data_IF_078111380910
#
_entry.id   IF_078111380910
#
_cell.length_a   1.000
_cell.length_b   1.000
_cell.length_c   1.000
_cell.angle_alpha   90.00
_cell.angle_beta   90.00
_cell.angle_gamma   90.00
#
_symmetry.space_group_name_H-M   'P 1'
#
loop_
_entity.id
_entity.type
_entity.pdbx_description
1 polymer ?
#
# COMPACT_ATOMS: atom_id res chain seq x y z
N UNK A 1 11.56 27.93 37.77
CA UNK A 1 13.21 27.82 37.54
C UNK A 1 13.02 26.25 36.56
N UNK A 2 13.06 25.48 35.33
CA UNK A 2 12.54 24.53 35.33
C UNK A 2 13.75 23.31 35.32
N UNK A 3 13.66 22.46 36.61
CA UNK A 3 14.70 21.73 37.16
C UNK A 3 15.49 20.79 35.92
N UNK A 4 16.31 21.00 35.67
CA UNK A 4 17.45 20.05 34.43
C UNK A 4 17.56 18.78 35.19
N UNK A 5 16.87 18.21 34.82
CA UNK A 5 17.48 16.48 35.18
C UNK A 5 18.19 16.47 34.38
N UNK A 6 19.35 15.45 35.29
CA UNK A 6 20.63 15.11 34.36
C UNK A 6 20.09 13.97 33.33
N UNK A 7 20.69 14.00 32.65
CA UNK A 7 20.56 13.41 31.09
C UNK A 7 20.73 11.56 31.57
N UNK A 8 21.75 11.74 32.58
CA UNK A 8 22.44 10.10 32.84
C UNK A 8 21.25 9.20 33.75
N UNK A 9 20.03 9.67 33.55
CA UNK A 9 18.67 8.64 34.35
C UNK A 9 17.80 8.81 33.81
N UNK A 10 17.66 9.40 31.98
CA UNK A 10 15.94 9.24 31.46
C UNK A 10 16.05 7.59 31.05
N UNK A 11 14.59 7.37 31.30
CA UNK A 11 14.34 6.40 30.29
C UNK A 11 14.51 6.06 29.16
N UNK A 12 15.12 5.47 28.49
CA UNK A 12 15.39 5.81 26.56
C UNK A 12 14.52 4.59 26.26
N UNK A 13 14.10 3.42 26.46
CA UNK A 13 12.85 2.77 26.34
C UNK A 13 11.56 3.07 26.95
N UNK A 14 10.51 1.99 25.72
CA UNK A 14 9.24 2.62 26.72
C UNK A 14 8.95 2.59 28.30
N UNK A 15 8.05 3.56 28.82
CA UNK A 15 7.50 3.37 29.76
C UNK A 15 7.03 2.55 30.19
N UNK A 16 6.61 1.94 31.37
CA UNK A 16 5.58 0.62 31.46
C UNK A 16 4.37 0.49 31.10
N UNK A 17 3.99 1.66 31.43
CA UNK A 17 2.62 2.58 30.79
C UNK A 17 2.36 2.02 29.18
N UNK A 18 3.49 2.76 28.38
CA UNK A 18 3.49 2.35 26.42
C UNK A 18 3.11 1.03 26.69
N UNK A 19 4.08 0.09 27.55
CA UNK A 19 3.88 -1.69 27.41
C UNK A 19 2.48 -2.08 27.60
N UNK A 20 1.78 -1.69 28.90
CA UNK A 20 0.85 -1.78 28.90
C UNK A 20 -0.67 -1.22 27.99
N UNK A 21 -0.12 -0.25 27.68
CA UNK A 21 -0.98 0.05 26.81
C UNK A 21 -1.00 -0.67 25.45
N UNK A 22 0.00 -0.78 24.35
CA UNK A 22 0.57 -1.73 22.98
C UNK A 22 0.30 -3.28 23.60
N UNK A 23 0.11 -3.83 24.88
CA UNK A 23 -0.46 -5.20 25.62
C UNK A 23 -1.68 -5.51 25.46
N UNK A 24 -2.42 -4.34 26.31
CA UNK A 24 -3.62 -4.38 27.13
C UNK A 24 -4.86 -3.75 26.30
N UNK A 25 -4.69 -2.50 26.04
CA UNK A 25 -5.64 -1.71 25.50
C UNK A 25 -5.81 -2.31 23.67
N UNK A 26 -4.67 -2.71 23.23
CA UNK A 26 -4.73 -2.55 21.67
C UNK A 26 -4.67 -4.74 21.36
N UNK A 27 -4.37 -5.07 22.57
CA UNK A 27 -4.40 -6.40 22.40
C UNK A 27 -3.40 -7.17 21.72
N UNK A 28 -1.97 -6.84 21.68
CA UNK A 28 -1.58 -6.96 20.65
C UNK A 28 -0.13 -7.69 21.20
N UNK A 29 -0.15 -8.07 22.50
CA UNK A 29 0.79 -9.08 23.36
C UNK A 29 2.14 -9.63 22.41
N UNK A 30 1.17 -10.62 21.61
CA UNK A 30 2.24 -11.83 20.79
C UNK A 30 2.75 -10.71 19.42
N UNK A 31 2.82 -9.85 19.36
CA UNK A 31 2.99 -9.02 18.44
C UNK A 31 4.50 -8.45 18.96
N UNK A 32 4.43 -7.84 20.24
CA UNK A 32 5.43 -6.99 20.73
C UNK A 32 6.88 -7.57 20.90
N UNK A 33 7.96 -6.94 20.83
CA UNK A 33 9.29 -7.22 20.91
C UNK A 33 9.84 -6.36 21.58
N UNK A 34 11.45 -6.28 22.66
CA UNK A 34 11.76 -5.51 22.60
C UNK A 34 12.68 -4.99 22.20
N UNK A 35 13.17 -3.58 22.14
CA UNK A 35 14.27 -3.36 20.78
C UNK A 35 15.24 -2.46 21.63
N UNK A 36 16.59 -2.92 21.88
CA UNK A 36 17.51 -1.42 22.50
C UNK A 36 17.85 -0.51 22.40
N UNK A 37 16.88 0.31 22.96
CA UNK A 37 16.49 2.22 22.18
C UNK A 37 18.61 2.61 22.74
N UNK A 38 19.01 2.33 23.51
CA UNK A 38 20.46 3.05 23.86
C UNK A 38 21.24 2.92 22.75
N UNK A 39 21.43 3.84 22.18
CA UNK A 39 22.68 4.02 21.21
C UNK A 39 24.01 3.26 21.64
N UNK A 40 24.38 3.67 22.87
CA UNK A 40 25.57 3.59 23.73
C UNK A 40 25.96 2.36 24.28
N UNK A 41 24.75 1.31 23.84
CA UNK A 41 25.02 0.25 24.18
C UNK A 41 25.94 -0.25 23.58
N UNK A 42 26.89 -1.79 24.52
CA UNK A 42 27.55 -2.35 23.53
C UNK A 42 27.08 -3.37 22.88
N UNK A 43 26.88 -3.88 21.67
CA UNK A 43 26.46 -5.16 20.61
C UNK A 43 27.71 -6.13 21.23
N UNK A 44 27.11 -7.27 21.60
CA UNK A 44 27.49 -8.70 21.44
C UNK A 44 28.57 -8.84 20.61
N UNK A 45 29.60 -9.12 20.66
CA UNK A 45 30.51 -9.71 19.83
C UNK A 45 30.05 -10.71 18.80
N UNK A 46 29.22 -11.55 19.14
CA UNK A 46 28.42 -13.22 18.87
C UNK A 46 27.07 -12.54 18.05
N UNK A 47 26.58 -11.56 18.06
CA UNK A 47 25.30 -11.18 17.55
C UNK A 47 25.50 -10.61 16.61
N UNK A 48 24.51 -10.76 15.24
CA UNK A 48 24.46 -10.47 14.11
C UNK A 48 23.96 -9.03 14.27
N UNK A 49 23.30 -8.34 15.23
CA UNK A 49 22.76 -7.10 15.17
C UNK A 49 23.85 -5.86 14.90
N UNK A 50 23.56 -4.95 13.95
CA UNK A 50 23.91 -4.54 13.12
C UNK A 50 24.33 -2.71 13.76
N UNK A 51 23.00 -2.79 14.10
CA UNK A 51 22.39 -1.63 14.96
C UNK A 51 21.71 -1.20 15.93
N UNK A 52 21.48 -0.61 16.68
CA UNK A 52 20.96 -0.65 18.09
C UNK A 52 19.62 0.12 17.29
N UNK A 53 18.37 0.38 18.35
CA UNK A 53 17.25 0.92 18.26
C UNK A 53 16.53 0.88 16.68
N UNK A 54 16.63 -0.49 15.94
CA UNK A 54 16.09 -0.70 15.26
C UNK A 54 15.75 -2.43 14.36
N UNK A 55 15.91 -2.88 15.55
CA UNK A 55 15.95 -4.46 15.29
C UNK A 55 15.37 -5.27 16.88
N UNK A 56 14.51 -5.91 16.60
CA UNK A 56 14.47 -6.56 18.16
C UNK A 56 15.75 -6.96 18.77
N UNK A 57 15.52 -6.99 19.73
CA UNK A 57 17.26 -7.07 20.52
C UNK A 57 16.69 -6.94 21.99
N UNK A 58 17.64 -7.71 23.16
CA UNK A 58 17.99 -7.45 24.16
C UNK A 58 18.98 -7.69 24.75
N UNK A 59 19.09 -7.41 26.01
CA UNK A 59 20.19 -7.62 26.43
C UNK A 59 20.78 -9.35 26.89
N UNK A 60 21.79 -9.47 26.63
CA UNK A 60 22.79 -10.89 27.25
C UNK A 60 22.87 -10.57 28.87
N UNK A 61 23.36 -11.56 29.24
CA UNK A 61 23.82 -12.00 30.54
C UNK A 61 25.31 -10.97 31.02
N UNK A 62 25.89 -10.62 29.66
CA UNK A 62 27.05 -9.34 30.41
C UNK A 62 26.51 -7.83 29.89
N UNK A 63 25.17 -7.69 30.20
CA UNK A 63 24.35 -6.33 29.04
C UNK A 63 24.81 -6.08 28.07
N UNK A 64 25.42 -7.02 27.15
CA UNK A 64 25.66 -6.67 25.85
C UNK A 64 24.40 -6.77 24.72
N UNK A 65 23.79 -5.74 24.04
CA UNK A 65 22.84 -5.65 23.22
C UNK A 65 22.99 -6.82 22.42
N UNK A 66 22.36 -8.05 22.31
CA UNK A 66 21.95 -9.01 20.96
C UNK A 66 20.55 -8.91 20.33
N UNK A 67 20.51 -9.38 19.07
CA UNK A 67 19.47 -9.64 18.18
C UNK A 67 18.49 -11.04 18.34
N UNK A 68 17.12 -10.74 18.72
CA UNK A 68 16.37 -12.12 19.27
C UNK A 68 16.15 -12.92 17.96
N UNK A 69 17.30 -13.71 18.00
CA UNK A 69 16.88 -15.15 17.01
C UNK A 69 15.70 -15.65 16.69
N UNK A 70 15.01 -15.83 15.58
CA UNK A 70 14.14 -16.11 15.61
C UNK A 70 12.50 -15.31 15.23
N UNK A 71 12.67 -14.12 15.62
CA UNK A 71 11.86 -13.22 16.12
C UNK A 71 11.06 -12.86 15.30
N UNK A 72 11.09 -13.12 14.10
CA UNK A 72 10.00 -13.32 12.79
C UNK A 72 8.83 -14.50 13.56
N UNK A 73 9.06 -15.41 13.72
CA UNK A 73 7.92 -16.30 14.44
C UNK A 73 8.19 -16.35 16.12
N UNK A 74 8.61 -15.60 16.54
CA UNK A 74 8.24 -15.04 18.40
C UNK A 74 6.93 -14.51 18.41
N UNK A 75 6.45 -15.46 19.42
CA UNK A 75 5.01 -14.63 20.21
C UNK A 75 5.57 -14.61 21.82
N UNK A 76 5.11 -13.41 21.69
CA UNK A 76 5.05 -12.72 23.33
C UNK A 76 4.33 -13.42 23.73
N UNK A 77 4.60 -13.65 25.25
CA UNK A 77 3.08 -13.77 26.36
C UNK A 77 3.66 -12.91 27.22
N UNK A 78 2.77 -12.53 28.24
CA UNK A 78 2.45 -12.17 29.23
C UNK A 78 3.48 -11.66 30.49
N UNK A 79 4.25 -12.84 30.47
CA UNK A 79 5.31 -12.46 31.34
C UNK A 79 6.46 -11.91 30.33
N UNK A 80 6.38 -12.20 29.12
CA UNK A 80 7.61 -11.22 28.62
C UNK A 80 7.42 -9.83 28.89
N UNK A 81 6.21 -9.29 28.38
CA UNK A 81 5.89 -8.18 28.48
C UNK A 81 6.43 -7.53 29.95
N UNK A 82 5.87 -8.38 30.71
CA UNK A 82 6.18 -7.90 32.38
C UNK A 82 7.88 -7.70 32.71
N UNK A 83 8.29 -8.81 32.07
CA UNK A 83 9.64 -8.69 32.22
C UNK A 83 9.99 -7.20 31.81
N UNK A 84 10.24 -7.02 29.85
CA UNK A 84 10.45 -5.92 28.96
C UNK A 84 10.56 -4.90 29.76
N UNK A 85 8.88 -4.38 30.42
CA UNK A 85 8.42 -3.10 31.04
C UNK A 85 9.73 -2.43 31.70
N UNK A 86 9.98 -3.48 32.22
CA UNK A 86 10.43 -3.21 33.56
C UNK A 86 12.22 -2.50 33.19
N UNK A 87 12.83 -2.89 31.93
CA UNK A 87 13.89 -2.39 31.00
C UNK A 87 13.76 -1.25 30.91
N UNK A 88 14.64 -0.65 31.54
CA UNK A 88 14.46 1.39 31.05
C UNK A 88 15.69 1.33 29.73
N UNK A 89 15.67 0.45 29.16
CA UNK A 89 16.34 0.90 27.87
C UNK A 89 15.61 0.31 26.71
N UNK A 90 14.81 -0.97 27.06
CA UNK A 90 13.73 -1.00 25.88
C UNK A 90 12.70 -0.53 25.55
N UNK A 91 13.10 0.09 23.93
CA UNK A 91 11.30 -0.01 23.67
C UNK A 91 10.87 -0.79 22.91
N UNK A 92 9.58 -0.62 22.18
CA UNK A 92 8.68 -1.48 21.80
C UNK A 92 8.68 -1.73 20.41
N UNK A 93 8.67 -2.85 19.78
CA UNK A 93 8.90 -3.06 17.93
C UNK A 93 7.93 -4.16 18.15
N UNK A 94 6.89 -3.61 16.88
CA UNK A 94 5.98 -4.45 16.81
C UNK A 94 6.11 -4.74 15.18
N UNK A 95 5.73 -6.66 15.42
CA UNK A 95 5.81 -7.27 14.20
C UNK A 95 4.55 -7.68 13.72
N UNK A 96 4.92 -6.78 12.19
CA UNK A 96 3.75 -6.46 11.18
C UNK A 96 3.46 -7.71 10.98
N UNK A 97 2.35 -8.17 11.88
CA UNK A 97 1.54 -9.69 10.99
C UNK A 97 -0.09 -8.97 10.96
N UNK A 98 -0.91 -8.86 11.40
CA UNK A 98 -2.35 -7.99 11.03
C UNK A 98 -2.54 -7.19 11.77
N UNK A 99 -1.33 -6.63 12.14
CA UNK A 99 -1.46 -4.65 11.87
C UNK A 99 0.13 -4.93 11.21
N UNK A 100 -0.40 -3.56 9.99
CA UNK A 100 0.85 -3.35 9.02
C UNK A 100 1.13 -1.79 9.32
N UNK A 101 2.27 -1.64 8.96
CA UNK A 101 2.96 -0.46 8.54
C UNK A 101 3.52 0.58 8.02
N UNK A 102 2.97 1.58 7.11
CA UNK A 102 3.23 2.45 6.34
C UNK A 102 4.19 3.58 6.60
N UNK A 103 5.62 3.14 6.20
CA UNK A 103 7.08 3.80 6.50
C UNK A 103 7.16 4.57 5.72
N UNK A 104 7.44 5.73 5.91
CA UNK A 104 7.46 6.95 4.71
C UNK A 104 8.62 7.68 5.22
N UNK A 105 9.80 7.13 4.45
CA UNK A 105 11.10 7.74 4.66
C UNK A 105 10.99 9.08 3.40
N UNK A 106 10.44 10.02 3.75
CA UNK A 106 10.47 11.13 3.35
C UNK A 106 10.64 12.23 3.77
N UNK A 107 12.06 13.00 4.05
CA UNK A 107 12.56 13.80 4.96
C UNK A 107 11.66 15.69 4.25
N UNK A 108 11.47 15.75 2.93
CA UNK A 108 11.19 16.92 2.55
C UNK A 108 9.35 17.00 2.99
N UNK A 109 9.60 18.05 4.03
CA UNK A 109 8.12 18.30 4.58
C UNK A 109 6.98 18.39 3.29
N UNK A 110 6.86 19.32 2.27
CA UNK A 110 5.85 19.44 1.30
C UNK A 110 5.19 18.04 1.06
N UNK A 111 6.21 16.96 0.93
CA UNK A 111 6.24 16.23 0.30
C UNK A 111 5.26 15.16 0.75
N UNK A 112 5.83 14.96 2.44
CA UNK A 112 5.87 14.45 3.43
C UNK A 112 4.38 14.44 4.02
N UNK A 113 4.07 16.01 4.25
CA UNK A 113 2.44 16.29 4.39
C UNK A 113 1.47 15.64 3.45
N UNK A 114 1.75 15.97 1.86
CA UNK A 114 1.24 15.20 0.92
C UNK A 114 0.89 13.93 0.80
N UNK A 115 1.69 13.01 1.29
CA UNK A 115 1.35 11.74 1.37
C UNK A 115 0.48 11.76 2.54
N UNK A 116 0.90 11.81 3.62
CA UNK A 116 0.29 12.10 5.07
C UNK A 116 -1.64 12.50 4.47
N UNK A 117 -2.28 13.62 4.39
CA UNK A 117 -2.86 13.61 3.50
C UNK A 117 -4.22 12.51 2.50
N UNK A 118 -3.19 12.05 1.69
CA UNK A 118 -3.79 11.25 0.92
C UNK A 118 -4.16 9.56 1.80
N UNK A 119 -3.23 9.42 2.67
CA UNK A 119 -3.41 8.48 4.22
C UNK A 119 -4.25 9.07 4.70
N UNK A 120 -4.69 10.04 4.94
CA UNK A 120 -5.96 10.65 5.82
C UNK A 120 -7.46 11.02 4.73
N UNK A 121 -7.38 10.40 3.55
CA UNK A 121 -7.98 10.81 2.63
C UNK A 121 -8.73 9.10 2.84
N UNK A 122 -8.26 7.95 2.92
CA UNK A 122 -8.41 6.97 2.63
C UNK A 122 -8.40 6.22 4.11
N UNK A 123 -7.95 6.47 4.91
CA UNK A 123 -8.07 5.82 6.35
C UNK A 123 -8.41 7.02 7.41
N UNK A 124 -9.42 6.92 7.65
CA UNK A 124 -10.37 7.29 9.08
C UNK A 124 -9.12 7.31 10.22
N UNK A 125 -8.68 8.45 11.16
CA UNK A 125 -7.79 8.24 12.28
C UNK A 125 -6.89 7.52 12.11
N UNK A 126 -6.32 7.47 10.88
CA UNK A 126 -4.74 7.06 10.46
C UNK A 126 -3.58 6.93 11.88
N UNK A 127 -3.34 6.25 12.87
CA UNK A 127 -2.04 6.84 13.86
C UNK A 127 -0.53 6.73 13.17
N UNK A 128 -0.47 7.96 13.55
CA UNK A 128 0.56 8.72 12.68
C UNK A 128 1.86 8.88 13.72
N UNK A 129 2.79 7.69 13.78
CA UNK A 129 4.25 7.99 14.18
C UNK A 129 5.19 9.02 14.01
N UNK A 130 5.74 9.93 14.70
CA UNK A 130 6.48 10.57 13.99
C UNK A 130 7.92 10.75 15.06
N UNK A 131 8.52 11.58 14.78
CA UNK A 131 10.32 12.15 15.49
C UNK A 131 10.13 14.19 15.68
N UNK A 132 10.03 14.30 16.20
CA UNK A 132 10.35 16.31 16.44
C UNK A 132 11.53 16.60 15.76
N UNK A 133 12.75 15.74 15.41
CA UNK A 133 13.98 16.10 14.26
C UNK A 133 13.36 15.73 12.65
N UNK A 134 12.07 15.18 12.58
CA UNK A 134 12.30 14.58 10.95
C UNK A 134 10.52 14.65 10.69
N UNK A 135 11.12 14.70 8.98
CA UNK A 135 9.52 14.67 8.99
C UNK A 135 9.07 13.72 8.26
N UNK A 136 9.98 12.68 8.51
CA UNK A 136 9.17 10.63 8.42
C UNK A 136 8.44 10.41 9.41
N UNK A 137 7.65 9.94 8.92
CA UNK A 137 6.50 9.43 9.88
C UNK A 137 6.03 7.74 9.35
N UNK A 138 5.60 7.25 10.47
CA UNK A 138 5.15 5.97 10.40
C UNK A 138 3.68 5.64 10.52
N UNK A 139 2.95 5.06 9.64
CA UNK A 139 1.15 4.88 9.80
C UNK A 139 1.04 3.41 10.27
N UNK A 140 0.38 2.91 10.66
CA UNK A 140 -0.50 1.59 11.41
C UNK A 140 -1.92 1.52 10.83
N UNK A 141 -2.02 0.26 10.57
CA UNK A 141 -3.37 -0.03 9.61
C UNK A 141 -3.76 -1.55 9.80
N UNK A 142 -4.44 -1.89 10.51
CA UNK A 142 -4.77 -3.55 10.35
C UNK A 142 -5.38 -4.16 9.07
N UNK A 143 -4.46 -4.75 8.14
CA UNK A 143 -4.64 -5.44 7.14
C UNK A 143 -4.66 -7.23 7.08
N UNK A 144 -5.25 -8.02 7.78
CA UNK A 144 -5.04 -9.57 7.58
C UNK A 144 -4.85 -10.33 6.49
N UNK A 145 -4.20 -11.22 6.44
CA UNK A 145 -3.78 -12.04 5.62
C UNK A 145 -2.39 -11.94 5.38
N UNK A 146 -1.37 -12.42 4.43
CA UNK A 146 -0.43 -12.86 3.84
C UNK A 146 -0.09 -11.76 2.50
N UNK A 147 1.16 -10.87 3.55
CA UNK A 147 1.49 -9.27 2.08
C UNK A 147 3.26 -10.18 1.80
N UNK A 148 3.78 -9.61 0.64
CA UNK A 148 4.68 -9.07 1.03
C UNK A 148 5.40 -7.59 0.92
N UNK A 149 6.18 -7.22 1.32
CA UNK A 149 6.69 -5.62 1.34
C UNK A 149 6.66 -5.22 0.34
N UNK A 150 6.27 -3.98 0.07
CA UNK A 150 5.98 -3.40 -0.99
C UNK A 150 6.49 -1.47 -1.23
N UNK A 151 7.21 -1.38 -1.88
CA UNK A 151 8.03 -0.07 -2.13
C UNK A 151 7.20 1.04 -2.97
N UNK A 152 7.27 2.22 -2.79
CA UNK A 152 7.12 3.10 -3.60
C UNK A 152 8.38 4.16 -3.28
N UNK A 153 9.31 4.16 -4.74
CA UNK A 153 10.56 5.19 -4.58
C UNK A 153 9.54 6.29 -5.53
N UNK A 154 10.23 7.79 -4.35
CA UNK A 154 9.77 8.95 -4.59
C UNK A 154 10.53 10.04 -4.94
N UNK A 155 10.19 11.44 -5.24
CA UNK A 155 11.35 12.67 -5.20
C UNK A 155 12.21 12.63 -4.48
N UNK A 156 11.87 12.45 -3.26
CA UNK A 156 12.98 12.52 -2.29
C UNK A 156 13.11 11.58 -1.07
N UNK A 157 12.48 10.40 -1.59
CA UNK A 157 12.52 9.51 -0.75
C UNK A 157 11.86 7.84 -0.24
N UNK A 158 11.09 7.06 -0.31
CA UNK A 158 10.90 6.14 -0.40
C UNK A 158 9.33 5.83 0.59
N UNK A 159 8.43 5.38 0.13
CA UNK A 159 7.49 4.55 0.71
C UNK A 159 7.17 3.19 0.86
N UNK A 160 7.46 2.91 2.32
CA UNK A 160 7.37 1.18 2.15
C UNK A 160 6.32 0.62 3.19
N UNK A 161 5.51 -0.46 2.33
CA UNK A 161 4.92 -0.94 3.31
C UNK A 161 5.36 -2.08 3.71
N UNK A 162 5.05 -2.30 5.06
CA UNK A 162 6.02 -3.35 6.00
C UNK A 162 4.68 -4.33 6.37
N UNK A 163 5.18 -5.73 5.71
CA UNK A 163 3.89 -7.02 5.79
C UNK A 163 4.69 -7.59 6.58
N UNK A 164 4.04 -9.02 6.46
CA UNK A 164 4.59 -10.51 7.07
C UNK A 164 6.50 -10.30 6.92
N UNK A 165 6.74 -10.82 8.24
CA UNK A 165 8.51 -10.99 8.66
C UNK A 165 8.63 -9.89 8.30
N UNK A 166 8.02 -8.56 9.06
CA UNK A 166 8.93 -7.13 8.86
C UNK A 166 8.32 -6.98 10.47
N UNK A 167 9.01 -5.74 10.77
CA UNK A 167 8.76 -4.98 12.38
C UNK A 167 8.97 -3.62 12.31
N UNK A 168 8.69 -2.94 13.16
CA UNK A 168 8.58 -1.13 13.16
C UNK A 168 8.45 -0.90 14.33
N UNK A 169 9.24 -0.19 14.90
CA UNK A 169 9.35 0.33 16.37
C UNK A 169 8.50 1.34 16.77
N UNK A 170 7.21 1.21 17.83
CA UNK A 170 6.52 2.06 18.29
C UNK A 170 6.65 2.62 19.34
N UNK A 171 7.13 2.52 19.93
CA UNK A 171 7.77 3.18 21.04
C UNK A 171 9.72 3.43 22.13
N UNK A 172 9.43 4.07 22.47
CA UNK A 172 11.29 4.51 22.84
C UNK A 172 11.94 5.60 21.97
N UNK A 173 12.99 5.81 22.14
CA UNK A 173 14.20 6.68 21.45
C UNK A 173 14.93 6.32 20.43
N UNK A 174 14.44 6.67 19.12
CA UNK A 174 15.28 6.45 18.19
C UNK A 174 17.09 7.00 18.54
N UNK A 175 17.83 5.92 17.34
CA UNK A 175 19.39 6.22 17.79
C UNK A 175 19.65 7.33 17.34
N UNK A 176 19.01 7.80 16.88
CA UNK A 176 19.97 9.54 17.10
C UNK A 176 19.33 10.58 17.44
N UNK A 177 18.23 10.08 19.33
CA UNK A 177 18.43 10.74 20.39
C UNK A 177 17.10 11.32 20.47
N UNK A 178 16.20 11.41 19.16
CA UNK A 178 14.77 11.99 19.71
C UNK A 178 13.74 10.22 19.84
N UNK A 179 12.85 10.77 20.76
CA UNK A 179 11.63 10.07 20.78
C UNK A 179 10.99 10.02 20.20
N UNK A 180 10.44 8.80 19.20
CA UNK A 180 9.12 8.74 18.75
C UNK A 180 8.00 8.86 20.05
N UNK A 181 6.96 9.57 19.05
CA UNK A 181 5.89 10.42 19.33
C UNK A 181 4.48 10.04 18.89
N UNK A 182 3.50 9.85 18.82
CA UNK A 182 2.15 9.73 18.30
C UNK A 182 1.23 11.24 17.80
N UNK A 183 1.11 11.84 16.94
CA UNK A 183 0.70 13.00 16.52
C UNK A 183 -0.41 12.97 17.30
N UNK A 184 -1.61 12.58 17.53
CA UNK A 184 -2.62 12.48 18.43
C UNK A 184 -2.84 11.98 19.48
N UNK A 185 -1.57 11.56 20.25
CA UNK A 185 -1.05 10.51 21.19
C UNK A 185 -1.41 8.77 20.71
N UNK A 186 -1.32 7.93 21.77
CA UNK A 186 -0.63 6.60 21.55
C UNK A 186 -2.31 6.57 21.13
N UNK A 187 -2.19 5.55 19.84
CA UNK A 187 -3.43 4.77 19.54
C UNK A 187 -4.60 4.17 20.32
N UNK A 188 -5.99 4.49 20.39
CA UNK A 188 -6.95 3.64 21.03
C UNK A 188 -7.18 2.35 20.34
N UNK A 189 -7.02 2.30 18.99
CA UNK A 189 -7.48 1.22 17.98
C UNK A 189 -6.61 1.21 16.79
N UNK A 190 -6.42 0.36 15.94
CA UNK A 190 -6.40 0.82 14.42
C UNK A 190 -6.92 0.48 13.77
N UNK A 191 -6.73 1.27 13.13
CA UNK A 191 -7.96 1.23 11.79
C UNK A 191 -7.47 -0.33 10.66
N UNK A 192 -9.02 -0.37 10.25
CA UNK A 192 -8.99 -1.70 9.42
C UNK A 192 -9.12 -1.27 8.07
N UNK A 193 -8.52 -1.97 6.90
CA UNK A 193 -8.79 -1.98 5.99
C UNK A 193 -8.97 -3.06 5.17
N UNK A 194 -9.70 -3.13 4.14
CA UNK A 194 -9.79 -4.11 3.57
C UNK A 194 -8.91 -4.04 2.07
N UNK A 195 -8.67 -5.58 1.59
CA UNK A 195 -7.77 -5.80 0.74
C UNK A 195 -7.90 -4.45 -0.64
N UNK A 196 -9.40 -4.43 -1.34
CA UNK A 196 -9.72 -3.28 -2.47
C UNK A 196 -9.50 -2.07 -1.63
N UNK A 197 -9.57 -1.16 -0.43
CA UNK A 197 -9.21 -0.30 0.27
C UNK A 197 -7.33 -0.19 0.10
N UNK A 198 -6.87 -0.91 0.30
CA UNK A 198 -5.35 -1.14 0.64
C UNK A 198 -4.82 -0.84 -0.58
N UNK A 199 -5.17 -1.55 -1.94
CA UNK A 199 -4.53 -1.50 -3.51
C UNK A 199 -5.17 -0.30 -4.05
N UNK A 200 -6.74 0.29 -4.18
CA UNK A 200 -7.19 1.56 -4.13
C UNK A 200 -6.07 2.81 -3.41
N UNK A 201 -5.64 2.84 -1.88
CA UNK A 201 -4.33 3.51 -1.56
C UNK A 201 -3.06 3.43 -2.17
N UNK A 202 -2.82 2.41 -2.44
CA UNK A 202 -1.46 1.92 -2.71
C UNK A 202 -0.82 2.62 -3.85
N UNK A 203 -2.01 2.18 -5.11
CA UNK A 203 -2.00 2.75 -6.31
C UNK A 203 -2.17 4.17 -6.57
N UNK A 204 -2.73 4.76 -5.63
CA UNK A 204 -2.90 6.28 -5.38
C UNK A 204 -1.75 6.82 -4.75
N UNK A 205 -0.85 6.21 -4.15
CA UNK A 205 0.64 6.43 -3.75
C UNK A 205 1.30 6.78 -4.90
N UNK A 206 1.56 5.16 -5.45
CA UNK A 206 2.14 4.91 -6.92
C UNK A 206 2.06 5.95 -7.47
N UNK A 207 1.07 6.15 -8.23
CA UNK A 207 0.37 6.71 -9.28
C UNK A 207 0.74 8.50 -9.08
N UNK A 208 0.63 9.24 -7.95
CA UNK A 208 0.96 10.81 -7.30
C UNK A 208 2.75 10.69 -7.09
N UNK A 209 3.12 9.86 -6.06
CA UNK A 209 4.87 10.07 -5.86
C UNK A 209 5.88 8.94 -6.24
N UNK A 210 5.03 7.79 -6.83
CA UNK A 210 6.17 6.74 -7.72
C UNK A 210 6.67 7.63 -9.03
N UNK A 211 8.29 7.79 -8.58
CA UNK A 211 9.14 7.97 -10.19
C UNK A 211 9.43 6.71 -10.49
N UNK A 212 9.35 6.55 -11.73
CA UNK A 212 10.08 5.46 -12.43
C UNK A 212 11.71 5.54 -12.39
N UNK A 213 12.00 4.62 -11.95
CA UNK A 213 13.54 4.38 -11.82
C UNK A 213 14.01 3.60 -12.88
N UNK A 214 14.30 4.17 -13.74
CA UNK A 214 14.67 3.87 -14.74
C UNK A 214 15.84 2.30 -14.85
N UNK A 215 16.22 1.43 -13.52
CA UNK A 215 16.82 0.57 -13.02
C UNK A 215 15.73 -0.19 -12.66
N UNK A 216 14.92 0.25 -11.79
CA UNK A 216 14.16 -0.94 -11.37
C UNK A 216 12.75 -0.93 -12.33
N UNK A 217 12.71 -1.27 -13.40
CA UNK A 217 12.04 -2.30 -14.31
C UNK A 217 11.79 -3.40 -14.05
N UNK A 218 10.73 -4.03 -13.16
CA UNK A 218 10.94 -5.60 -12.66
C UNK A 218 11.07 -5.80 -11.46
N UNK A 219 10.90 -6.48 -10.35
CA UNK A 219 11.08 -7.14 -9.27
C UNK A 219 12.94 -7.70 -10.06
N UNK A 220 13.66 -7.47 -9.56
CA UNK A 220 14.95 -7.54 -9.89
C UNK A 220 15.75 -9.12 -9.08
N UNK A 221 14.99 -10.39 -10.43
CA UNK A 221 15.79 -11.55 -10.12
C UNK A 221 17.01 -11.42 -10.67
N UNK A 222 18.25 -11.01 -9.07
CA UNK A 222 19.47 -11.56 -9.44
C UNK A 222 19.89 -12.43 -10.32
N UNK A 223 20.08 -12.58 -11.23
CA UNK A 223 21.32 -12.65 -11.72
C UNK A 223 20.84 -14.24 -12.83
N UNK A 224 19.69 -14.25 -13.25
CA UNK A 224 19.51 -14.95 -14.97
C UNK A 224 19.37 -13.46 -16.10
N UNK A 225 19.88 -14.05 -17.04
CA UNK A 225 19.57 -13.67 -18.24
C UNK A 225 17.52 -14.54 -18.60
N UNK A 226 16.90 -13.80 -18.58
CA UNK A 226 15.65 -14.30 -18.88
C UNK A 226 15.96 -15.22 -20.12
N UNK A 227 15.28 -16.57 -20.24
CA UNK A 227 15.79 -17.19 -20.98
C UNK A 227 15.54 -16.79 -22.15
N UNK A 228 15.98 -17.06 -23.66
CA UNK A 228 15.16 -16.69 -24.77
C UNK A 228 13.76 -17.16 -24.71
N UNK A 229 13.35 -18.56 -24.29
CA UNK A 229 12.04 -18.85 -24.27
C UNK A 229 11.04 -18.53 -23.31
N UNK A 230 11.44 -17.47 -22.27
CA UNK A 230 10.52 -16.46 -21.78
C UNK A 230 10.29 -15.20 -22.57
N UNK A 231 11.50 -14.59 -23.22
CA UNK A 231 11.41 -13.52 -23.65
C UNK A 231 10.32 -13.68 -25.08
N UNK A 232 10.42 -14.69 -25.52
CA UNK A 232 9.87 -15.49 -26.93
C UNK A 232 8.39 -15.26 -26.58
N UNK A 233 8.44 -15.78 -25.84
CA UNK A 233 6.50 -16.38 -25.04
C UNK A 233 5.63 -15.33 -25.08
N UNK A 234 4.57 -15.03 -25.17
CA UNK A 234 3.68 -14.21 -24.90
C UNK A 234 3.18 -13.79 -23.91
N UNK A 235 2.31 -14.91 -23.64
CA UNK A 235 1.79 -15.51 -22.04
C UNK A 235 2.64 -15.63 -20.71
N UNK A 236 4.17 -16.26 -21.32
CA UNK A 236 5.23 -15.75 -20.01
C UNK A 236 5.32 -14.16 -20.17
N UNK A 237 5.33 -13.19 -21.16
CA UNK A 237 5.68 -11.69 -20.58
C UNK A 237 4.60 -11.03 -19.98
N UNK A 238 3.10 -11.34 -20.65
CA UNK A 238 2.15 -11.19 -19.91
C UNK A 238 1.93 -11.05 -17.97
N UNK A 239 2.24 -12.43 -17.76
CA UNK A 239 2.12 -13.09 -16.74
C UNK A 239 3.39 -12.07 -15.74
N UNK A 240 4.30 -11.97 -16.62
CA UNK A 240 5.31 -10.91 -15.96
C UNK A 240 5.04 -9.59 -15.62
N UNK A 241 4.24 -8.80 -16.98
CA UNK A 241 4.16 -7.08 -16.82
C UNK A 241 3.44 -7.27 -16.14
N UNK A 242 2.28 -8.30 -15.64
CA UNK A 242 0.94 -8.34 -14.84
C UNK A 242 1.67 -8.71 -13.06
N UNK A 243 2.89 -9.01 -13.16
CA UNK A 243 3.47 -9.16 -11.57
C UNK A 243 2.85 -10.37 -10.71
N UNK A 244 2.48 -11.28 -12.01
CA UNK A 244 1.81 -12.68 -11.71
C UNK A 244 3.02 -13.81 -11.22
N UNK A 245 3.93 -13.69 -11.54
CA UNK A 245 5.16 -14.47 -11.35
C UNK A 245 5.52 -14.16 -10.54
N UNK A 246 5.83 -15.18 -9.42
CA UNK A 246 6.83 -15.33 -8.03
C UNK A 246 8.22 -14.98 -8.17
N UNK A 247 8.29 -16.56 -9.17
CA UNK A 247 10.21 -16.67 -9.15
C UNK A 247 10.58 -17.66 -10.35
N UNK A 248 11.47 -17.50 -11.31
CA UNK A 248 11.34 -17.88 -12.71
C UNK A 248 12.77 -18.83 -12.15
N UNK A 249 12.55 -20.04 -12.78
CA UNK A 249 13.75 -21.64 -12.27
C UNK A 249 14.76 -20.64 -13.74
N UNK A 250 16.02 -21.91 -13.16
CA UNK A 250 16.92 -21.53 -14.59
C UNK A 250 16.46 -22.36 -15.67
N UNK A 251 15.94 -22.88 -16.09
CA UNK A 251 15.70 -23.97 -16.92
C UNK A 251 13.81 -22.36 -17.58
N UNK A 252 13.77 -21.95 -16.93
CA UNK A 252 12.95 -20.70 -17.36
C UNK A 252 11.08 -21.31 -17.30
N UNK A 253 11.28 -21.71 -15.98
CA UNK A 253 9.92 -22.30 -15.59
C UNK A 253 9.50 -21.03 -14.12
N UNK A 254 8.53 -20.61 -14.92
CA UNK A 254 7.53 -19.51 -14.20
C UNK A 254 6.35 -19.95 -12.89
N UNK A 255 7.28 -19.55 -11.69
CA UNK A 255 5.79 -19.99 -10.90
C UNK A 255 4.44 -18.48 -10.34
N UNK A 256 3.74 -19.29 -10.54
CA UNK A 256 2.84 -18.01 -10.58
C UNK A 256 1.58 -18.62 -9.46
N UNK A 257 0.97 -17.46 -9.26
CA UNK A 257 -0.14 -17.36 -8.48
C UNK A 257 -1.04 -18.20 -9.46
N UNK A 258 -1.78 -19.26 -8.92
CA UNK A 258 -3.34 -20.17 -9.05
C UNK A 258 -4.40 -19.13 -9.37
N UNK A 259 -4.60 -18.92 -10.76
CA UNK A 259 -5.93 -17.55 -10.52
C UNK A 259 -7.20 -18.50 -9.90
N UNK A 260 -7.48 -19.94 -9.55
CA UNK A 260 -8.01 -20.55 -8.69
C UNK A 260 -7.46 -20.39 -7.36
N UNK A 261 -7.12 -20.02 -7.40
CA UNK A 261 -6.41 -20.38 -5.59
C UNK A 261 -7.68 -20.17 -4.20
N UNK A 262 -8.70 -19.63 -4.59
CA UNK A 262 -9.86 -19.30 -3.52
C UNK A 262 -10.41 -20.81 -3.87
N UNK A 263 -10.26 -21.16 -4.76
CA UNK A 263 -11.06 -23.07 -4.86
C UNK A 263 -9.75 -23.92 -4.53
N UNK A 264 -8.99 -23.73 -3.64
CA UNK A 264 -7.65 -24.51 -3.12
C UNK A 264 -8.33 -25.02 -1.52
N UNK A 265 -8.18 -26.18 -1.29
CA UNK A 265 -8.43 -26.49 0.10
C UNK A 265 -7.79 -25.93 1.07
N UNK A 266 -5.96 -26.16 1.17
CA UNK A 266 -5.10 -25.63 1.42
C UNK A 266 -5.21 -24.46 1.50
N UNK A 267 -5.19 -23.20 2.34
CA UNK A 267 -5.13 -21.64 2.28
C UNK A 267 -3.52 -21.15 2.25
N UNK A 268 -2.70 -22.10 1.40
CA UNK A 268 -1.47 -21.67 1.81
C UNK A 268 -1.02 -20.61 0.57
N UNK A 269 -1.06 -19.58 0.62
CA UNK A 269 -0.57 -18.26 -0.35
C UNK A 269 0.58 -18.22 -0.45
N UNK A 270 1.16 -18.26 -2.17
CA UNK A 270 3.04 -18.29 -2.39
C UNK A 270 3.23 -20.07 -2.44
N UNK A 271 2.18 -20.55 -2.55
CA UNK A 271 2.89 -21.77 -2.95
C UNK A 271 3.70 -22.16 -3.90
N UNK A 272 4.62 -22.77 -4.38
CA UNK A 272 5.52 -22.86 -5.64
C UNK A 272 4.56 -24.14 -6.41
N UNK A 273 3.38 -24.75 -5.98
CA UNK A 273 2.86 -25.72 -6.58
C UNK A 273 2.25 -25.81 -7.83
N UNK A 274 2.48 -24.28 -8.44
CA UNK A 274 1.39 -23.50 -9.26
C UNK A 274 2.68 -22.88 -10.62
N UNK A 275 2.58 -23.62 -11.56
CA UNK A 275 3.89 -23.01 -12.50
C UNK A 275 3.25 -23.16 -14.00
N UNK A 276 3.86 -22.07 -14.97
CA UNK A 276 4.00 -22.14 -15.86
C UNK A 276 5.11 -22.37 -16.90
N UNK A 277 5.22 -22.94 -17.91
CA UNK A 277 6.15 -23.44 -18.69
C UNK A 277 6.13 -22.56 -19.86
N UNK A 278 6.53 -21.92 -20.33
CA UNK A 278 6.89 -21.18 -21.69
C UNK A 278 6.64 -21.92 -23.05
N UNK A 279 6.70 -21.66 -23.79
CA UNK A 279 6.73 -22.43 -25.16
C UNK A 279 8.04 -22.85 -25.13
N UNK A 280 8.72 -24.15 -25.87
CA UNK A 280 9.96 -24.76 -25.64
C UNK A 280 10.75 -24.67 -24.64
N UNK A 281 10.02 -25.07 -23.71
CA UNK A 281 10.33 -25.32 -22.68
C UNK A 281 9.95 -26.84 -21.50
N UNK A 282 10.45 -27.19 -20.48
CA UNK A 282 10.05 -28.48 -19.66
C UNK A 282 9.52 -29.43 -20.74
N UNK A 283 10.15 -29.66 -22.35
CA UNK A 283 9.16 -30.56 -22.98
C UNK A 283 7.87 -30.19 -23.83
N UNK A 284 7.28 -28.72 -23.75
CA UNK A 284 6.29 -28.41 -24.10
C UNK A 284 6.36 -27.67 -25.65
N UNK A 285 5.67 -27.92 -26.82
CA UNK A 285 6.21 -27.06 -27.32
C UNK A 285 5.12 -26.09 -27.74
N UNK A 286 4.13 -26.02 -27.03
CA UNK A 286 3.40 -24.23 -26.61
C UNK A 286 3.68 -24.39 -25.36
N UNK A 287 3.09 -22.98 -24.49
CA UNK A 287 3.24 -22.73 -23.42
C UNK A 287 1.93 -23.52 -22.48
N UNK A 288 2.40 -24.09 -21.29
CA UNK A 288 2.05 -24.87 -20.51
C UNK A 288 1.22 -24.52 -18.75
N UNK A 289 0.18 -24.57 -18.66
CA UNK A 289 -0.34 -24.29 -17.02
C UNK A 289 -0.29 -25.84 -16.68
N UNK A 290 0.42 -25.67 -15.23
CA UNK A 290 0.20 -26.57 -14.20
C UNK A 290 0.05 -26.21 -13.02
N UNK A 291 -1.16 -26.36 -12.38
CA UNK A 291 -1.12 -26.81 -10.33
C UNK A 291 -1.78 -27.67 -10.04
N UNK A 292 -0.87 -28.28 -9.08
CA UNK A 292 -0.70 -29.22 -8.44
C UNK A 292 -1.84 -30.22 -7.56
N UNK A 293 -3.04 -28.87 -7.22
CA UNK A 293 -3.98 -28.79 -6.20
C UNK A 293 -5.02 -29.80 -7.27
N UNK A 294 -5.78 -30.78 -6.56
CA UNK A 294 -6.52 -31.98 -7.05
C UNK A 294 -7.78 -31.24 -7.83
N UNK A 295 -8.27 -29.68 -7.33
CA UNK A 295 -9.43 -29.02 -8.25
C UNK A 295 -8.77 -28.63 -9.37
N UNK A 296 -7.70 -28.34 -9.52
CA UNK A 296 -6.79 -27.88 -11.07
C UNK A 296 -6.82 -28.63 -12.26
N UNK A 297 -7.19 -29.98 -11.45
CA UNK A 297 -6.24 -31.54 -12.28
C UNK A 297 -6.98 -31.24 -13.64
N UNK A 298 -8.21 -30.88 -14.21
CA UNK A 298 -8.94 -30.70 -15.30
C UNK A 298 -8.69 -29.25 -16.14
N UNK A 299 -8.17 -28.59 -15.54
CA UNK A 299 -7.83 -27.37 -16.13
C UNK A 299 -7.08 -27.40 -17.32
N UNK A 300 -6.99 -26.56 -18.21
CA UNK A 300 -6.91 -26.72 -19.51
C UNK A 300 -6.12 -25.21 -19.72
N UNK A 301 -4.40 -25.43 -20.40
CA UNK A 301 -3.91 -23.76 -20.69
C UNK A 301 -4.91 -22.66 -21.34
N UNK A 302 -5.77 -23.16 -22.50
CA UNK A 302 -6.85 -22.00 -22.81
C UNK A 302 -7.69 -21.86 -21.64
N UNK A 303 -8.34 -22.60 -20.59
CA UNK A 303 -8.93 -21.99 -19.07
C UNK A 303 -7.74 -21.11 -18.52
N UNK A 304 -6.80 -21.53 -18.40
CA UNK A 304 -5.77 -20.70 -17.54
C UNK A 304 -5.72 -19.10 -18.84
N UNK A 305 -5.84 -18.70 -20.01
CA UNK A 305 -5.44 -17.90 -20.62
C UNK A 305 -6.05 -16.83 -20.52
N UNK A 306 -7.44 -17.65 -20.09
CA UNK A 306 -8.72 -17.07 -20.09
C UNK A 306 -8.96 -16.33 -18.76
N UNK A 307 -8.49 -16.96 -17.78
CA UNK A 307 -8.87 -16.90 -16.09
C UNK A 307 -7.97 -16.02 -15.72
N UNK A 308 -6.32 -15.95 -16.00
CA UNK A 308 -5.57 -14.59 -16.10
C UNK A 308 -5.42 -13.45 -16.59
N UNK A 309 -6.90 -13.38 -17.86
CA UNK A 309 -7.14 -12.15 -18.55
C UNK A 309 -6.18 -12.21 -19.66
N UNK A 310 -5.75 -13.10 -20.39
CA UNK A 310 -4.76 -13.17 -21.17
C UNK A 310 -5.65 -13.03 -22.56
N UNK A 311 -5.75 -12.45 -23.56
CA UNK A 311 -5.89 -12.23 -24.92
C UNK A 311 -4.84 -12.28 -26.15
N UNK A 312 -5.23 -12.85 -26.77
CA UNK A 312 -4.17 -13.52 -27.68
C UNK A 312 -4.29 -12.43 -28.83
N UNK A 313 -2.83 -11.49 -29.42
CA UNK A 313 -3.23 -10.31 -30.08
C UNK A 313 -4.05 -11.18 -31.35
N UNK A 314 -3.64 -11.78 -32.10
CA UNK A 314 -4.65 -12.16 -33.22
C UNK A 314 -5.79 -12.64 -32.97
N UNK A 315 -6.51 -13.01 -32.04
CA UNK A 315 -8.08 -13.11 -31.73
C UNK A 315 -8.20 -11.74 -31.26
N UNK A 316 -7.32 -10.76 -31.10
CA UNK A 316 -7.88 -8.90 -30.78
C UNK A 316 -8.19 -8.37 -32.11
N UNK A 317 -7.00 -9.14 -32.61
CA UNK A 317 -7.07 -8.44 -34.30
C UNK A 317 -8.19 -9.26 -35.01
N UNK A 318 -8.66 -9.77 -34.91
CA UNK A 318 -9.95 -11.01 -35.42
C UNK A 318 -11.14 -10.60 -35.04
N UNK A 319 -11.52 -9.91 -33.90
CA UNK A 319 -12.57 -8.93 -33.36
C UNK A 319 -12.47 -7.72 -33.73
N UNK A 320 -11.56 -6.91 -33.84
CA UNK A 320 -11.11 -5.68 -35.11
C UNK A 320 -11.87 -6.06 -35.99
N UNK A 321 -11.05 -6.42 -36.95
CA UNK A 321 -11.45 -6.84 -38.07
C UNK A 321 -13.01 -7.43 -38.10
N UNK A 322 -13.75 -8.06 -37.37
CA UNK A 322 -15.30 -8.47 -37.11
C UNK A 322 -16.27 -7.02 -36.85
N UNK A 323 -15.52 -6.12 -36.22
CA UNK A 323 -15.70 -4.96 -35.86
C UNK A 323 -15.94 -3.41 -37.25
N UNK A 324 -14.90 -4.11 -38.06
CA UNK A 324 -14.78 -2.78 -39.57
C UNK A 324 -15.87 -3.22 -39.79
N UNK A 325 -17.00 -2.16 -40.30
CA UNK A 325 -18.15 -1.68 -40.68
C UNK A 325 -17.71 -1.91 -42.34
N UNK A 326 -18.63 -2.84 -43.56
CA UNK A 326 -17.45 -2.97 -44.65
C UNK A 326 -18.26 -1.74 -45.51
N UNK A 327 -16.98 -1.42 -46.09
CA UNK A 327 -16.31 -0.40 -46.97
C UNK A 327 -17.83 -0.10 -47.28
N UNK A 328 -18.43 1.76 -47.00
CA UNK A 328 -18.76 2.86 -48.00
C UNK A 328 -19.07 3.79 -45.88
N UNK A 329 -18.10 3.85 -45.48
CA UNK A 329 -18.50 5.21 -44.85
C UNK A 329 -17.01 5.88 -43.95
N UNK A 330 -17.06 7.51 -44.25
CA UNK A 330 -15.58 8.01 -44.84
C UNK A 330 -15.02 7.55 -43.06
N UNK A 331 -13.35 7.17 -43.74
CA UNK A 331 -12.88 7.27 -42.15
C UNK A 331 -12.78 8.46 -41.40
N UNK A 332 -13.48 8.24 -40.35
CA UNK A 332 -12.78 9.55 -39.14
C UNK A 332 -11.71 9.34 -38.89
N UNK A 333 -11.14 10.78 -38.98
CA UNK A 333 -9.73 11.03 -38.52
C UNK A 333 -9.68 10.68 -36.70
N UNK A 334 -8.99 10.20 -36.70
CA UNK A 334 -8.42 9.52 -35.03
C UNK A 334 -8.65 10.76 -33.81
N UNK A 335 -8.75 11.83 -34.64
CA UNK A 335 -8.86 12.93 -33.96
C UNK A 335 -9.65 13.94 -34.27
N UNK A 336 -11.10 13.85 -33.97
CA UNK A 336 -11.91 15.00 -34.65
C UNK A 336 -11.71 16.25 -34.42
N UNK A 337 -11.02 17.51 -35.20
CA UNK A 337 -10.83 19.21 -34.51
C UNK A 337 -12.23 19.46 -35.21
N UNK A 338 -12.87 20.25 -34.10
CA UNK A 338 -14.18 21.08 -34.67
C UNK A 338 -13.59 22.48 -34.64
N UNK A 339 -14.19 22.85 -35.90
CA UNK A 339 -13.82 24.36 -35.74
C UNK A 339 -14.53 25.34 -34.62
N UNK A 340 -13.63 26.39 -34.58
CA UNK A 340 -14.11 27.14 -33.03
C UNK A 340 -15.53 27.69 -33.47
N UNK A 341 -16.19 27.85 -34.95
CA UNK A 341 -17.57 28.19 -34.97
C UNK A 341 -18.58 27.36 -34.79
N UNK A 342 -18.11 25.79 -34.94
CA UNK A 342 -19.02 24.51 -34.55
C UNK A 342 -19.52 24.38 -32.93
N UNK A 343 -18.41 24.97 -32.29
CA UNK A 343 -18.73 25.79 -30.53
C UNK A 343 -19.40 26.44 -30.04
N UNK A 344 -19.66 27.03 -31.09
CA UNK A 344 -21.14 28.23 -30.77
C UNK A 344 -22.46 27.85 -31.20
N UNK A 345 -22.26 27.04 -32.36
CA UNK A 345 -23.70 26.34 -32.80
C UNK A 345 -24.26 25.18 -31.39
N UNK A 346 -23.81 24.92 -30.58
CA UNK A 346 -23.90 23.81 -29.44
C UNK A 346 -25.69 23.98 -28.72
N UNK A 347 -26.29 22.83 -28.01
CA UNK A 347 -27.18 23.09 -27.85
C UNK A 347 -27.49 24.09 -26.82
N UNK A 348 -28.46 24.92 -26.59
CA UNK A 348 -28.43 25.86 -25.18
C UNK A 348 -28.15 24.87 -24.14
N UNK A 349 -27.10 25.23 -22.76
CA UNK A 349 -27.06 24.89 -21.79
C UNK A 349 -28.56 24.73 -21.12
N UNK A 350 -28.42 23.49 -20.61
CA UNK A 350 -29.74 23.53 -19.77
C UNK A 350 -29.49 23.35 -18.62
N UNK A 351 -30.13 24.74 -17.57
CA UNK A 351 -29.75 24.84 -16.30
C UNK A 351 -30.87 23.86 -15.16
N UNK A 352 -30.24 23.63 -14.38
CA UNK A 352 -30.43 23.86 -13.16
C UNK A 352 -30.96 25.02 -12.09
N UNK A 353 -30.51 25.87 -11.97
CA UNK A 353 -30.13 27.35 -11.43
C UNK A 353 -29.85 28.06 -12.78
N UNK A 354 -30.71 28.84 -13.43
CA UNK A 354 -30.20 29.77 -14.82
C UNK A 354 -28.82 30.28 -14.54
N UNK A 355 -27.93 29.98 -15.41
CA UNK A 355 -26.72 30.52 -15.14
C UNK A 355 -26.04 30.58 -14.14
N UNK A 356 -26.32 30.00 -13.42
CA UNK A 356 -25.14 29.54 -12.10
C UNK A 356 -25.01 28.21 -11.95
N UNK A 357 -25.72 26.74 -11.99
CA UNK A 357 -26.02 25.53 -12.38
C UNK A 357 -26.09 24.98 -13.62
N UNK A 358 -25.30 24.47 -14.52
CA UNK A 358 -25.83 23.70 -15.47
C UNK A 358 -26.47 21.97 -15.09
N UNK A 359 -26.91 21.80 -16.01
CA UNK A 359 -27.54 20.59 -15.67
C UNK A 359 -26.38 19.74 -16.33
N UNK A 360 -26.37 18.23 -15.53
CA UNK A 360 -25.88 16.98 -15.50
C UNK A 360 -23.96 17.65 -15.86
N UNK A 361 -23.56 18.59 -15.21
CA UNK A 361 -22.09 18.73 -15.04
C UNK A 361 -21.30 18.88 -13.48
N UNK A 362 -20.62 18.80 -13.63
CA UNK A 362 -19.88 19.23 -12.34
C UNK A 362 -19.60 20.41 -11.88
N UNK A 363 -19.99 20.94 -11.13
CA UNK A 363 -19.69 22.05 -9.97
C UNK A 363 -18.79 22.20 -9.26
N UNK A 364 -18.00 23.10 -9.16
CA UNK A 364 -16.97 23.14 -8.05
C UNK A 364 -17.09 24.72 -7.47
N UNK A 365 -17.74 24.65 -5.97
CA UNK A 365 -17.68 25.82 -5.26
C UNK A 365 -16.31 25.72 -4.38
N UNK A 366 -14.96 26.54 -4.15
CA UNK A 366 -14.15 27.27 -3.33
C UNK A 366 -14.01 28.62 -2.73
N UNK A 367 -13.21 28.18 -1.82
CA UNK A 367 -13.19 29.52 -0.87
C UNK A 367 -12.43 29.48 0.57
N UNK A 368 -12.34 30.08 1.20
CA UNK A 368 -11.80 29.96 2.70
C UNK A 368 -12.43 29.36 3.76
N UNK A 369 -11.73 28.46 4.47
CA UNK A 369 -12.66 27.33 4.94
C UNK A 369 -13.67 29.00 6.23
N UNK A 370 -14.63 28.59 6.32
CA UNK A 370 -15.77 29.50 7.44
C UNK A 370 -16.52 30.64 6.13
N UNK A 371 -16.24 30.78 5.18
CA UNK A 371 -16.58 31.60 4.20
C UNK A 371 -18.19 31.42 3.63
N UNK A 372 -19.08 30.26 4.49
CA UNK A 372 -20.40 29.90 4.13
C UNK A 372 -20.71 28.75 3.30
N UNK A 373 -19.43 28.68 2.35
CA UNK A 373 -19.78 27.08 1.16
C UNK A 373 -21.17 26.44 1.46
N UNK A 374 -21.06 25.62 2.56
CA UNK A 374 -21.90 24.85 2.55
C UNK A 374 -23.28 25.29 3.16
N UNK A 375 -23.72 26.50 3.44
CA UNK A 375 -25.23 27.36 3.94
C UNK A 375 -25.24 27.30 2.48
N UNK A 376 -24.39 28.15 1.45
CA UNK A 376 -24.96 28.79 0.30
C UNK A 376 -24.89 27.33 -0.91
N UNK A 377 -24.70 26.20 -0.62
CA UNK A 377 -24.84 24.82 -1.04
C UNK A 377 -26.43 24.16 -0.88
N UNK A 378 -26.76 24.22 0.30
CA UNK A 378 -27.77 24.02 0.82
C UNK A 378 -29.14 24.60 0.41
N UNK A 379 -28.53 26.32 0.49
CA UNK A 379 -29.77 27.24 0.02
C UNK A 379 -30.02 26.91 -1.71
N UNK A 380 -29.19 26.78 -2.58
CA UNK A 380 -29.01 26.17 -3.69
C UNK A 380 -29.87 24.86 -3.76
N UNK A 381 -29.20 23.82 -3.10
CA UNK A 381 -30.16 22.29 -2.73
C UNK A 381 -31.99 22.76 -2.92
N UNK A 382 -31.73 22.99 -1.71
CA UNK A 382 -33.48 23.48 -1.18
C UNK A 382 -33.94 24.55 -2.69
N UNK A 383 -33.69 25.66 -3.18
CA UNK A 383 -34.10 25.91 -4.14
C UNK A 383 -34.42 24.57 -5.40
N UNK A 384 -33.20 23.82 -5.89
CA UNK A 384 -33.63 22.74 -6.68
C UNK A 384 -34.90 21.91 -6.33
N UNK A 385 -34.52 21.36 -5.23
CA UNK A 385 -35.33 20.76 -4.39
C UNK A 385 -37.31 21.15 -4.19
N UNK A 386 -37.41 22.50 -3.88
CA UNK A 386 -38.57 22.80 -4.24
C UNK A 386 -39.31 23.65 -5.37
N UNK A 387 -38.07 23.66 -6.56
CA UNK A 387 -38.58 24.86 -7.65
C UNK A 387 -38.71 25.93 -7.54
N UNK A 388 -38.95 26.47 -6.00
CA UNK A 388 -38.35 27.71 -5.87
C UNK A 388 -37.35 28.58 -6.71
N UNK A 389 -37.48 29.75 -7.07
CA UNK A 389 -36.72 30.90 -7.38
C UNK A 389 -35.30 31.14 -6.42
N UNK A 390 -34.16 30.82 -7.01
CA UNK A 390 -33.36 31.65 -6.15
C UNK A 390 -32.36 32.50 -6.84
N UNK A 391 -32.47 33.65 -5.86
CA UNK A 391 -32.15 34.87 -5.79
C UNK A 391 -32.80 35.90 -7.00
N UNK A 392 -33.58 35.39 -7.46
CA UNK A 392 -34.20 35.99 -8.77
C UNK A 392 -33.87 35.06 -10.33
N UNK A 393 -33.36 34.36 -9.87
CA UNK A 393 -32.89 33.20 -11.29
C UNK A 393 -33.92 32.21 -11.27
N UNK A 394 -34.38 31.73 -12.38
CA UNK A 394 -35.28 30.97 -12.85
C UNK A 394 -34.81 29.15 -11.80
N UNK A 395 -35.41 28.21 -11.31
CA UNK A 395 -34.78 27.02 -11.09
C UNK A 395 -35.85 25.95 -11.63
N UNK A 396 -35.34 24.87 -12.19
CA UNK A 396 -35.58 23.62 -12.35
C UNK A 396 -35.89 22.92 -11.32
N UNK A 397 -37.02 22.44 -10.88
CA UNK A 397 -36.94 21.34 -9.74
C UNK A 397 -36.20 19.83 -10.02
N UNK A 398 -35.87 19.65 -8.82
CA UNK A 398 -35.08 18.47 -9.17
C UNK A 398 -35.08 17.44 -8.01
N UNK A 399 -34.36 16.58 -8.15
CA UNK A 399 -34.01 15.67 -7.21
C UNK A 399 -32.94 16.19 -6.66
N UNK A 400 -32.60 16.37 -5.12
CA UNK A 400 -31.20 16.83 -4.28
C UNK A 400 -30.47 15.58 -3.62
#
# INVERSE_FOLDING_TARGET
MAEIIPIDNARLGAAPEEWQHWDVVLGLTADLLPVVSNAKATISPESKLQALGKTPSRYNGNRHAAGIAGWTSYQAGPADIATWSRERDYGICLQTRTVRAIDVDVPYADEADAIREILCQHVEDVPTRMRVDSEKFLCLVELPGDYAKRRIKTAHGMIEFLATGQQCVVAGTHPGGARYHWLDGPPDRIPALTPAQFEDLWIGLARKFGIEDPTESAPSVKGAKLSEAVSSDPVARFLLDKGLVHRTDRDGKLHITCPWESEHTSGEAGDTSTTYWPAHTGGYAEGHFRCLHAHCEDRTDDAFREAVGYLDPDDIQAIVDIAQPTADKPKLPRFYVHPAAQFSEGAPLDWLIRGVIPRAELVVMYGEPGSGKSFLALDMALAVATGSPWREKKVRQGRV
#
